data_IF_574479119202
#
_entry.id   IF_574479119202
#
_cell.length_a   1.000
_cell.length_b   1.000
_cell.length_c   1.000
_cell.angle_alpha   90.00
_cell.angle_beta   90.00
_cell.angle_gamma   90.00
#
_symmetry.space_group_name_H-M   'P 1'
#
loop_
_entity.id
_entity.type
_entity.pdbx_description
1 polymer ?
#
# COMPACT_ATOMS: atom_id res chain seq x y z
N UNK A 1 2.96 -11.80 -19.66
CA UNK A 1 3.38 -10.89 -18.46
C UNK A 1 2.23 -11.40 -18.20
N UNK A 2 2.41 -11.22 -16.80
CA UNK A 2 1.42 -11.49 -15.62
C UNK A 2 0.12 -10.27 -15.34
N UNK A 3 -1.02 -10.60 -15.09
CA UNK A 3 -2.09 -9.83 -15.22
C UNK A 3 -1.99 -8.92 -13.70
N UNK A 4 -2.13 -7.50 -13.53
CA UNK A 4 -1.81 -7.26 -12.30
C UNK A 4 -2.89 -8.24 -11.35
N UNK A 5 -2.12 -8.86 -10.47
CA UNK A 5 -2.90 -10.08 -9.88
C UNK A 5 -4.00 -9.40 -8.84
N UNK A 6 -5.06 -9.22 -9.33
CA UNK A 6 -6.29 -9.20 -8.60
C UNK A 6 -6.11 -9.48 -7.03
N UNK A 7 -6.56 -9.01 -5.73
CA UNK A 7 -5.71 -9.47 -4.57
C UNK A 7 -6.33 -11.08 -4.84
N UNK A 8 -5.44 -12.01 -4.29
CA UNK A 8 -5.52 -13.50 -4.43
C UNK A 8 -6.96 -13.87 -3.91
N UNK A 9 -8.03 -14.08 -4.73
CA UNK A 9 -9.45 -14.77 -4.18
C UNK A 9 -9.58 -15.52 -3.17
N UNK A 10 -8.37 -16.06 -2.72
CA UNK A 10 -8.37 -17.01 -1.55
C UNK A 10 -8.11 -15.93 -0.30
N UNK A 11 -7.58 -15.01 -0.29
CA UNK A 11 -7.79 -14.14 1.33
C UNK A 11 -8.22 -13.15 1.37
N UNK A 12 -9.56 -13.23 0.49
CA UNK A 12 -10.83 -12.62 0.83
C UNK A 12 -11.27 -13.75 1.47
N UNK A 13 -11.65 -14.80 1.33
CA UNK A 13 -11.77 -15.46 1.58
C UNK A 13 -11.28 -16.33 2.72
N UNK A 14 -10.26 -16.01 3.28
CA UNK A 14 -9.72 -16.26 4.62
C UNK A 14 -9.69 -15.23 5.97
N UNK A 15 -9.99 -13.77 5.35
CA UNK A 15 -10.58 -13.25 6.20
C UNK A 15 -12.08 -13.14 6.37
N UNK A 16 -13.24 -13.78 5.40
CA UNK A 16 -14.29 -14.42 5.87
C UNK A 16 -14.21 -15.40 6.73
N UNK A 17 -13.36 -16.26 6.52
CA UNK A 17 -13.10 -17.36 7.39
C UNK A 17 -13.06 -16.96 8.97
N UNK A 18 -12.08 -16.03 9.25
CA UNK A 18 -11.17 -15.91 10.38
C UNK A 18 -12.22 -14.95 10.93
N UNK A 19 -13.34 -14.11 10.07
CA UNK A 19 -14.40 -13.44 10.75
C UNK A 19 -15.77 -14.32 11.18
N UNK A 20 -16.14 -15.54 10.24
CA UNK A 20 -17.38 -15.93 10.75
C UNK A 20 -16.55 -16.89 11.96
N UNK A 21 -15.22 -17.76 12.00
CA UNK A 21 -14.64 -18.33 13.07
C UNK A 21 -14.63 -17.28 14.66
N UNK A 22 -14.36 -16.28 14.59
CA UNK A 22 -14.07 -15.17 15.67
C UNK A 22 -15.76 -15.01 15.55
N UNK A 23 -16.74 -14.86 15.14
CA UNK A 23 -18.00 -14.69 15.31
C UNK A 23 -18.84 -16.18 15.93
N UNK A 24 -18.14 -17.18 15.27
CA UNK A 24 -18.84 -18.79 16.48
C UNK A 24 -18.11 -18.62 17.61
N UNK A 25 -16.79 -18.20 17.87
CA UNK A 25 -16.29 -18.20 19.13
C UNK A 25 -17.16 -17.58 20.40
N UNK A 26 -17.60 -16.20 19.51
CA UNK A 26 -18.13 -15.45 20.56
C UNK A 26 -20.05 -16.25 21.01
N UNK A 27 -20.32 -16.15 19.76
CA UNK A 27 -21.46 -17.09 20.06
C UNK A 27 -21.60 -18.25 20.66
N UNK A 28 -20.62 -18.93 21.11
CA UNK A 28 -20.38 -20.02 21.54
C UNK A 28 -20.00 -19.99 23.26
N UNK A 29 -19.53 -18.77 23.05
CA UNK A 29 -18.90 -18.29 24.35
C UNK A 29 -20.50 -17.66 25.30
N UNK A 30 -21.22 -16.68 24.28
CA UNK A 30 -21.82 -16.16 25.18
C UNK A 30 -23.10 -17.45 25.45
N UNK A 31 -23.18 -18.16 24.83
CA UNK A 31 -24.18 -19.24 24.40
C UNK A 31 -23.40 -20.28 26.08
N UNK A 32 -22.64 -20.67 26.00
CA UNK A 32 -21.50 -21.33 27.28
C UNK A 32 -22.36 -20.63 28.74
N UNK A 33 -21.72 -19.50 28.67
CA UNK A 33 -22.06 -18.46 29.82
C UNK A 33 -23.36 -18.10 30.26
N UNK A 34 -24.57 -18.39 29.77
CA UNK A 34 -25.94 -18.14 29.69
C UNK A 34 -26.54 -19.30 29.92
N UNK A 35 -25.44 -20.94 29.38
CA UNK A 35 -26.64 -21.92 29.88
C UNK A 35 -25.52 -22.08 31.20
N UNK A 36 -24.68 -21.94 31.53
CA UNK A 36 -24.27 -22.01 32.93
C UNK A 36 -24.91 -21.71 33.97
N UNK A 37 -25.91 -20.39 33.72
CA UNK A 37 -26.51 -19.65 34.59
C UNK A 37 -27.97 -20.30 34.45
N UNK A 38 -28.56 -20.86 33.36
CA UNK A 38 -29.55 -21.34 33.45
C UNK A 38 -30.00 -22.66 33.18
N UNK A 39 -29.11 -23.90 32.73
CA UNK A 39 -29.61 -25.45 32.78
C UNK A 39 -28.28 -25.57 34.27
N UNK A 40 -29.43 -26.31 34.88
CA UNK A 40 -28.82 -27.12 35.95
C UNK A 40 -27.89 -28.47 35.57
N UNK A 41 -27.28 -28.93 34.49
CA UNK A 41 -25.98 -29.80 34.11
C UNK A 41 -25.60 -29.21 33.18
N UNK A 42 -24.12 -29.76 33.97
CA UNK A 42 -22.18 -29.28 33.77
C UNK A 42 -22.25 -30.04 32.62
N UNK A 43 -22.80 -30.27 31.71
CA UNK A 43 -22.04 -31.38 30.45
C UNK A 43 -22.44 -30.45 29.47
N UNK A 44 -23.73 -29.36 29.37
CA UNK A 44 -23.73 -28.74 28.24
C UNK A 44 -23.48 -27.26 27.85
N UNK A 45 -22.84 -27.11 28.96
CA UNK A 45 -22.18 -25.42 28.87
C UNK A 45 -20.53 -26.14 28.08
N UNK A 46 -20.06 -27.19 28.73
CA UNK A 46 -18.48 -27.47 28.33
C UNK A 46 -18.59 -27.98 26.97
N UNK A 47 -19.60 -28.81 26.35
CA UNK A 47 -19.65 -28.85 24.99
C UNK A 47 -19.46 -27.38 24.22
N UNK A 48 -19.98 -26.61 24.63
CA UNK A 48 -19.91 -25.08 24.43
C UNK A 48 -19.09 -24.40 23.93
N UNK A 49 -18.61 -24.33 25.22
CA UNK A 49 -16.65 -23.92 25.75
C UNK A 49 -15.63 -24.39 24.98
N UNK A 50 -16.10 -26.00 24.66
CA UNK A 50 -15.09 -26.91 23.56
C UNK A 50 -14.97 -26.26 22.57
N UNK A 51 -16.26 -26.03 21.71
CA UNK A 51 -16.87 -25.12 20.56
C UNK A 51 -15.94 -24.06 20.25
N UNK A 52 -16.16 -23.15 21.18
CA UNK A 52 -15.51 -21.93 21.32
C UNK A 52 -13.87 -21.68 21.21
N UNK A 53 -13.37 -23.10 22.16
CA UNK A 53 -11.87 -23.45 21.80
C UNK A 53 -11.50 -23.77 20.23
N UNK A 54 -12.42 -24.56 19.71
CA UNK A 54 -11.89 -24.85 18.26
C UNK A 54 -12.11 -24.48 17.13
N UNK A 55 -13.36 -23.11 17.94
CA UNK A 55 -13.54 -22.01 16.70
C UNK A 55 -12.73 -20.78 17.08
N UNK A 56 -12.45 -20.21 17.99
CA UNK A 56 -11.49 -19.16 18.02
C UNK A 56 -9.86 -20.23 17.83
N UNK A 57 -9.42 -21.20 18.58
CA UNK A 57 -8.05 -21.39 18.72
C UNK A 57 -7.59 -21.97 17.38
N UNK A 58 -8.19 -22.56 16.12
CA UNK A 58 -7.99 -23.31 14.96
C UNK A 58 -7.13 -22.63 14.71
N UNK A 59 -7.18 -21.20 14.15
CA UNK A 59 -5.81 -20.62 13.84
C UNK A 59 -4.45 -20.35 14.66
N UNK A 60 -4.94 -20.13 15.86
CA UNK A 60 -3.51 -19.48 16.94
C UNK A 60 -3.02 -21.36 17.17
N UNK A 61 -3.61 -22.28 17.00
CA UNK A 61 -3.30 -23.61 17.43
C UNK A 61 -2.38 -24.05 16.12
N UNK A 62 -2.61 -23.84 14.49
CA UNK A 62 -2.10 -24.05 13.37
C UNK A 62 -0.65 -23.51 13.52
N UNK A 63 -0.72 -22.06 13.97
CA UNK A 63 0.10 -21.26 14.04
C UNK A 63 1.30 -21.50 15.07
N UNK A 64 0.73 -21.86 15.94
CA UNK A 64 1.42 -22.83 17.66
C UNK A 64 2.50 -23.65 16.78
N UNK A 65 1.50 -24.48 16.03
CA UNK A 65 1.99 -25.90 15.74
C UNK A 65 3.27 -25.92 14.99
N UNK A 66 2.82 -24.87 13.99
CA UNK A 66 4.37 -24.41 12.98
C UNK A 66 5.46 -23.74 13.75
N UNK A 67 5.01 -23.46 14.70
CA UNK A 67 6.03 -22.41 15.24
C UNK A 67 7.10 -23.50 16.27
N UNK A 68 5.92 -24.21 16.95
CA UNK A 68 6.83 -25.27 17.75
C UNK A 68 8.15 -26.21 16.85
N UNK A 69 7.43 -26.83 15.37
CA UNK A 69 7.83 -27.58 14.20
C UNK A 69 9.12 -26.76 13.88
N UNK A 70 9.02 -25.28 13.68
CA UNK A 70 10.52 -24.58 13.55
C UNK A 70 11.07 -24.12 14.87
N UNK A 71 10.80 -24.88 15.90
CA UNK A 71 11.47 -24.56 17.22
C UNK A 71 11.92 -23.33 17.86
N UNK A 72 10.64 -22.44 17.47
CA UNK A 72 10.59 -21.02 17.68
C UNK A 72 9.43 -20.69 18.70
N UNK A 73 9.73 -20.08 19.96
CA UNK A 73 8.63 -20.12 20.50
C UNK A 73 8.11 -18.47 20.19
N UNK A 74 6.83 -18.28 20.16
CA UNK A 74 6.07 -17.35 19.63
C UNK A 74 5.08 -16.89 20.68
N UNK A 75 4.33 -15.83 20.69
CA UNK A 75 3.08 -15.37 21.43
C UNK A 75 2.10 -16.58 21.44
N UNK A 76 1.78 -17.04 19.97
CA UNK A 76 0.54 -18.56 19.89
C UNK A 76 0.99 -19.22 20.46
N UNK A 77 2.39 -19.92 20.73
CA UNK A 77 2.18 -20.90 21.57
C UNK A 77 2.27 -20.23 23.02
N UNK A 78 2.19 -19.28 23.86
CA UNK A 78 1.86 -18.62 24.86
C UNK A 78 0.36 -19.17 25.58
N UNK A 79 -0.28 -18.61 24.25
CA UNK A 79 -1.48 -18.55 24.37
C UNK A 79 -2.74 -19.51 24.45
N UNK A 80 -1.70 -20.80 23.49
CA UNK A 80 -2.37 -21.72 23.29
C UNK A 80 -2.02 -22.41 24.85
N UNK A 81 -1.11 -22.13 25.14
CA UNK A 81 -0.86 -23.07 26.53
C UNK A 81 -1.75 -22.45 27.89
N UNK A 82 -1.74 -21.64 27.65
CA UNK A 82 -2.32 -20.96 28.86
C UNK A 82 -3.95 -21.13 28.86
N UNK A 83 -4.33 -21.22 27.40
CA UNK A 83 -5.81 -21.95 26.91
C UNK A 83 -6.41 -23.30 27.52
N UNK A 84 -4.97 -24.13 27.10
CA UNK A 84 -4.99 -25.20 27.67
C UNK A 84 -5.03 -25.65 29.47
N UNK A 85 -4.30 -25.10 30.12
CA UNK A 85 -4.03 -24.96 31.45
C UNK A 85 -5.47 -24.38 32.09
N UNK A 86 -6.04 -23.21 31.37
CA UNK A 86 -7.42 -23.19 31.74
C UNK A 86 -8.28 -24.21 31.71
N UNK A 87 -8.63 -24.81 30.76
CA UNK A 87 -9.57 -26.14 30.55
C UNK A 87 -8.75 -26.96 31.22
N UNK A 88 -7.85 -27.55 32.18
CA UNK A 88 -7.01 -28.36 32.26
C UNK A 88 -7.02 -28.29 33.77
N UNK A 89 -7.93 -26.75 34.59
CA UNK A 89 -8.19 -26.26 35.43
C UNK A 89 -9.37 -26.61 36.36
N UNK A 90 -10.37 -26.47 35.15
CA UNK A 90 -11.73 -26.37 34.61
C UNK A 90 -12.14 -25.09 34.71
N UNK A 91 -11.47 -24.01 34.19
CA UNK A 91 -12.07 -22.45 34.03
C UNK A 91 -12.12 -22.73 32.34
N UNK A 92 -13.06 -23.16 31.93
CA UNK A 92 -13.14 -23.01 30.43
C UNK A 92 -14.11 -22.09 30.05
N UNK A 93 -14.97 -20.82 30.81
CA UNK A 93 -14.72 -19.98 30.61
C UNK A 93 -13.66 -19.01 30.26
N UNK A 94 -12.85 -18.49 31.12
CA UNK A 94 -11.98 -18.02 31.20
C UNK A 94 -10.71 -18.78 29.94
N UNK A 95 -10.64 -19.69 29.69
CA UNK A 95 -9.88 -20.27 28.15
C UNK A 95 -10.77 -19.59 27.24
N UNK A 96 -12.12 -19.59 26.66
CA UNK A 96 -12.92 -19.61 26.02
C UNK A 96 -12.78 -18.31 25.58
N UNK A 97 -13.04 -17.36 26.52
CA UNK A 97 -12.65 -15.75 26.57
C UNK A 97 -11.44 -15.18 26.21
N UNK A 98 -10.26 -15.87 26.19
CA UNK A 98 -8.44 -15.75 25.88
C UNK A 98 -8.77 -16.15 24.55
N UNK A 99 -9.47 -17.58 23.92
CA UNK A 99 -9.02 -18.05 22.47
C UNK A 99 -10.41 -17.26 21.75
N UNK A 100 -11.64 -16.81 21.75
CA UNK A 100 -11.87 -15.56 21.24
C UNK A 100 -11.43 -13.98 21.33
N UNK A 101 -10.80 -13.27 22.23
CA UNK A 101 -10.42 -12.37 22.06
C UNK A 101 -8.97 -12.58 20.94
N UNK A 102 -8.24 -13.45 21.25
CA UNK A 102 -7.07 -13.82 20.54
C UNK A 102 -7.45 -13.94 18.99
N UNK A 103 -8.63 -14.42 18.86
CA UNK A 103 -9.13 -14.91 17.48
C UNK A 103 -9.77 -13.87 16.82
N UNK A 104 -10.01 -12.50 17.48
CA UNK A 104 -10.84 -11.30 17.32
C UNK A 104 -9.81 -10.13 17.30
N UNK A 105 -8.58 -10.69 18.01
CA UNK A 105 -7.14 -9.78 17.23
C UNK A 105 -6.71 -9.95 16.09
N UNK A 106 -6.23 -11.29 16.05
CA UNK A 106 -5.93 -11.35 14.60
C UNK A 106 -6.71 -11.32 13.34
N UNK A 107 -8.11 -11.44 13.53
CA UNK A 107 -9.10 -11.43 12.37
C UNK A 107 -9.21 -9.49 12.54
N UNK A 108 -9.14 -8.69 13.05
CA UNK A 108 -8.93 -6.69 13.30
C UNK A 108 -7.46 -6.62 12.69
N UNK A 109 -6.52 -7.58 13.37
CA UNK A 109 -5.37 -7.10 12.14
C UNK A 109 -5.41 -7.28 10.93
N UNK A 110 -5.76 -8.85 10.05
CA UNK A 110 -6.14 -8.97 8.62
C UNK A 110 -6.64 -8.06 8.04
N UNK A 111 -7.76 -7.70 8.83
CA UNK A 111 -9.29 -6.52 8.52
C UNK A 111 -8.28 -5.28 7.42
N UNK A 112 -7.41 -4.80 8.88
CA UNK A 112 -6.75 -3.57 8.55
C UNK A 112 -5.80 -3.26 7.40
N UNK A 113 -5.23 -5.01 7.49
CA UNK A 113 -4.09 -5.22 6.56
C UNK A 113 -4.44 -5.22 5.13
N UNK A 114 -5.67 -5.65 4.86
CA UNK A 114 -6.43 -5.89 3.67
C UNK A 114 -7.60 -4.29 3.33
N UNK A 115 -7.73 -4.06 4.13
CA UNK A 115 -8.29 -2.89 3.92
C UNK A 115 -7.06 -1.76 2.87
N UNK A 116 -5.91 -1.64 3.41
CA UNK A 116 -5.04 -0.33 3.53
C UNK A 116 -4.61 -0.87 1.91
N UNK A 117 -4.50 -2.30 1.70
CA UNK A 117 -4.14 -2.91 0.34
C UNK A 117 -5.22 -2.90 -0.65
N UNK A 118 -6.57 -2.32 -0.32
CA UNK A 118 -8.04 -2.15 -1.47
C UNK A 118 -7.80 -0.96 -1.64
N UNK A 119 -7.20 0.30 -0.54
CA UNK A 119 -7.31 1.07 -1.32
C UNK A 119 -5.87 1.27 -2.03
N UNK A 120 -5.36 0.98 -2.40
CA UNK A 120 -3.83 0.57 -3.28
C UNK A 120 -5.02 0.26 -4.74
N UNK A 121 -5.44 -0.87 -4.43
CA UNK A 121 -5.85 -1.52 -5.84
C UNK A 121 -7.24 -0.90 -6.12
N UNK A 122 -7.91 -0.44 -5.66
CA UNK A 122 -8.96 0.67 -5.67
C UNK A 122 -8.29 1.67 -6.74
N UNK A 123 -7.42 1.94 -6.91
CA UNK A 123 -6.89 3.13 -7.86
C UNK A 123 -6.34 2.10 -9.23
N UNK A 124 -6.44 0.80 -8.98
CA UNK A 124 -6.14 0.13 -10.48
C UNK A 124 -7.80 -0.24 -10.74
N UNK A 125 -8.94 -0.09 -9.84
CA UNK A 125 -10.22 -0.22 -10.56
C UNK A 125 -10.76 0.91 -11.20
N UNK A 126 -10.11 2.24 -11.23
CA UNK A 126 -10.42 3.38 -11.73
C UNK A 126 -10.01 3.36 -13.35
N UNK A 127 -8.78 2.42 -13.65
CA UNK A 127 -8.28 1.69 -15.00
C UNK A 127 -9.77 1.46 -15.86
N UNK A 128 -9.84 2.31 -17.00
CA UNK A 128 -11.06 1.81 -17.99
C UNK A 128 -10.31 0.41 -19.04
N UNK A 129 -11.28 -0.38 -19.23
CA UNK A 129 -10.95 -1.69 -19.68
C UNK A 129 -11.10 -1.15 -21.10
N UNK A 130 -11.54 -0.34 -21.70
CA UNK A 130 -11.38 0.01 -23.62
C UNK A 130 -10.89 1.34 -23.28
N UNK A 131 -10.58 1.82 -24.25
CA UNK A 131 -9.96 3.03 -25.20
C UNK A 131 -10.43 3.18 -26.66
N UNK A 132 -11.09 4.40 -26.96
CA UNK A 132 -11.69 4.33 -28.04
C UNK A 132 -10.07 5.18 -28.71
N UNK A 133 -9.65 4.81 -30.40
CA UNK A 133 -9.23 5.30 -30.78
C UNK A 133 -9.04 6.05 -32.24
N UNK A 134 -8.55 6.61 -32.95
CA UNK A 134 -8.39 6.97 -34.14
C UNK A 134 -7.52 6.31 -34.83
N UNK A 135 -8.76 5.81 -35.94
CA UNK A 135 -7.59 4.46 -37.03
C UNK A 135 -8.04 4.84 -38.41
N UNK A 136 -7.58 5.77 -38.85
CA UNK A 136 -7.70 6.48 -40.59
C UNK A 136 -9.09 6.96 -40.10
N UNK A 137 -9.23 7.82 -39.67
CA UNK A 137 -10.73 8.76 -39.82
C UNK A 137 -11.73 8.33 -38.96
N UNK A 138 -11.46 7.21 -38.60
CA UNK A 138 -12.76 6.27 -37.75
C UNK A 138 -12.59 5.80 -36.14
N UNK A 139 -13.29 6.22 -35.35
CA UNK A 139 -13.36 5.63 -34.19
C UNK A 139 -13.48 4.36 -34.00
N UNK A 140 -12.26 3.53 -33.62
CA UNK A 140 -12.54 1.84 -33.22
C UNK A 140 -12.33 2.23 -31.41
N UNK A 141 -13.00 1.17 -30.90
CA UNK A 141 -12.91 0.57 -29.38
C UNK A 141 -11.91 -0.62 -29.67
N UNK A 142 -11.14 -0.04 -28.67
CA UNK A 142 -10.01 -1.52 -28.32
C UNK A 142 -9.80 -1.60 -27.20
N UNK A 143 -9.30 -2.85 -26.56
CA UNK A 143 -8.93 -3.26 -25.20
C UNK A 143 -7.56 -2.49 -25.06
N UNK A 144 -8.10 -1.67 -23.86
CA UNK A 144 -6.22 -0.77 -23.59
C UNK A 144 -5.61 -1.12 -23.35
N UNK A 145 -4.88 -2.96 -23.07
CA UNK A 145 -3.84 -3.82 -23.59
C UNK A 145 -3.40 -3.26 -24.96
N UNK A 146 -4.20 -3.34 -25.73
CA UNK A 146 -3.56 -3.25 -27.44
C UNK A 146 -3.03 -2.02 -27.94
N UNK A 147 -3.31 -0.38 -26.67
CA UNK A 147 -2.89 0.76 -27.36
C UNK A 147 -1.36 0.63 -27.39
N UNK A 148 -0.87 0.96 -28.69
CA UNK A 148 0.66 1.33 -28.57
C UNK A 148 1.08 2.51 -28.51
N UNK A 149 2.16 3.46 -28.43
CA UNK A 149 2.78 4.49 -28.28
C UNK A 149 2.43 5.44 -29.51
N UNK A 150 1.99 6.25 -29.83
CA UNK A 150 1.44 6.71 -31.41
C UNK A 150 -0.06 6.66 -31.40
N UNK A 151 -0.51 6.06 -30.94
CA UNK A 151 -2.05 5.69 -30.83
C UNK A 151 -2.66 6.96 -30.94
N UNK A 152 -3.69 7.36 -31.20
CA UNK A 152 -4.49 8.89 -31.27
C UNK A 152 -5.86 8.72 -30.49
N UNK A 153 -5.66 8.66 -29.06
CA UNK A 153 -6.91 8.33 -28.00
C UNK A 153 -7.77 9.55 -28.27
N UNK A 154 -9.10 8.99 -28.10
CA UNK A 154 -10.33 10.03 -28.19
C UNK A 154 -11.01 9.82 -26.76
N UNK A 155 -11.35 11.23 -25.96
CA UNK A 155 -11.37 11.01 -24.49
C UNK A 155 -12.39 12.06 -24.24
N UNK A 156 -14.02 11.69 -24.06
CA UNK A 156 -15.16 11.92 -23.81
C UNK A 156 -15.14 12.73 -22.89
N UNK A 157 -16.16 13.91 -22.82
CA UNK A 157 -16.80 14.47 -21.67
C UNK A 157 -16.94 13.21 -20.29
N UNK A 158 -16.48 13.33 -19.11
CA UNK A 158 -16.85 12.12 -18.20
C UNK A 158 -16.28 10.83 -18.63
N UNK A 159 -15.36 10.58 -19.41
CA UNK A 159 -14.22 9.76 -19.62
C UNK A 159 -13.05 9.78 -18.98
N UNK A 160 -12.66 8.91 -18.02
CA UNK A 160 -11.19 8.62 -17.76
C UNK A 160 -10.12 8.29 -19.14
N UNK A 161 -9.01 8.82 -18.99
CA UNK A 161 -8.09 8.78 -19.74
C UNK A 161 -7.43 7.24 -19.42
N UNK A 162 -7.18 6.81 -20.44
CA UNK A 162 -6.87 5.28 -20.76
C UNK A 162 -5.00 5.62 -20.18
N UNK A 163 -4.31 6.12 -20.64
CA UNK A 163 -2.78 6.17 -21.29
C UNK A 163 -1.92 7.38 -21.06
N UNK A 164 -1.01 7.63 -20.55
CA UNK A 164 -0.57 8.98 -20.53
C UNK A 164 -0.15 9.45 -22.22
N UNK A 165 -0.30 10.61 -22.09
CA UNK A 165 -0.20 10.94 -23.22
C UNK A 165 0.02 12.06 -23.56
N UNK A 166 0.25 12.92 -24.62
CA UNK A 166 0.03 14.06 -25.07
C UNK A 166 -1.35 14.94 -25.60
N UNK A 167 -1.76 16.00 -25.31
CA UNK A 167 -3.34 16.49 -26.23
C UNK A 167 -2.53 17.04 -27.41
N UNK A 168 -3.16 16.36 -28.33
CA UNK A 168 -2.89 17.06 -29.80
C UNK A 168 -4.10 17.57 -30.45
N UNK A 169 -5.44 17.07 -29.88
CA UNK A 169 -6.26 18.63 -30.09
C UNK A 169 -7.57 18.52 -29.22
N UNK A 170 -8.09 19.69 -29.00
CA UNK A 170 -9.29 19.88 -27.98
C UNK A 170 -9.03 20.49 -26.86
N UNK A 171 -9.58 21.10 -25.94
CA UNK A 171 -9.37 21.74 -24.54
C UNK A 171 -11.00 21.31 -23.50
N UNK A 172 -9.76 21.07 -22.45
CA UNK A 172 -10.92 20.27 -21.29
C UNK A 172 -10.42 20.99 -19.82
N UNK A 173 -10.85 21.19 -18.81
CA UNK A 173 -10.69 20.57 -17.61
C UNK A 173 -10.28 18.99 -17.36
N UNK A 174 -9.38 18.68 -16.89
CA UNK A 174 -9.25 17.52 -16.41
C UNK A 174 -8.82 17.18 -14.93
N UNK A 175 -9.75 16.02 -14.57
CA UNK A 175 -9.25 16.20 -12.69
C UNK A 175 -8.55 15.08 -12.30
N UNK A 176 -7.15 15.90 -12.18
CA UNK A 176 -5.86 15.21 -12.24
C UNK A 176 -5.42 14.58 -10.14
N UNK A 177 -6.89 15.11 -9.37
CA UNK A 177 -7.01 14.87 -7.86
C UNK A 177 -6.20 13.18 -7.55
N UNK A 178 -6.95 11.99 -8.88
CA UNK A 178 -5.97 11.02 -8.53
C UNK A 178 -4.55 10.58 -8.29
N UNK A 179 -3.66 11.71 -9.10
CA UNK A 179 -2.28 11.50 -9.57
C UNK A 179 -2.04 12.61 -8.76
N UNK A 180 -2.32 13.69 -8.27
CA UNK A 180 -1.92 14.79 -7.94
C UNK A 180 -2.18 15.29 -6.27
N UNK A 181 -3.13 14.87 -6.04
CA UNK A 181 -3.76 14.91 -4.85
C UNK A 181 -4.67 16.58 -4.65
N UNK A 182 -4.89 16.74 -5.90
CA UNK A 182 -4.84 18.31 -5.84
C UNK A 182 -6.39 18.74 -6.11
N UNK A 183 -7.01 18.99 -5.58
CA UNK A 183 -8.60 18.39 -5.52
C UNK A 183 -9.82 19.43 -7.39
N UNK A 184 -8.76 20.77 -7.55
CA UNK A 184 -9.29 21.42 -8.56
C UNK A 184 -8.60 21.17 -9.99
N UNK A 185 -9.61 21.42 -10.64
CA UNK A 185 -9.02 20.37 -12.21
C UNK A 185 -8.21 21.52 -12.84
N UNK A 186 -7.78 20.99 -13.83
CA UNK A 186 -6.02 21.60 -14.46
C UNK A 186 -6.69 21.72 -16.10
N UNK A 187 -7.08 22.87 -16.47
CA UNK A 187 -7.09 23.09 -17.80
C UNK A 187 -5.92 22.29 -18.74
N UNK A 188 -6.48 21.64 -19.67
CA UNK A 188 -5.34 21.08 -20.83
C UNK A 188 -5.59 21.27 -22.27
N UNK A 189 -4.89 21.95 -22.60
CA UNK A 189 -4.61 22.49 -24.27
C UNK A 189 -3.58 21.49 -25.07
N UNK A 190 -3.72 21.90 -26.43
CA UNK A 190 -2.82 20.72 -27.00
C UNK A 190 -1.61 21.23 -27.29
N UNK A 191 -0.28 20.50 -26.65
CA UNK A 191 0.81 20.30 -26.32
C UNK A 191 0.60 19.78 -25.03
N UNK A 192 0.01 19.97 -23.73
CA UNK A 192 -0.18 19.68 -22.60
C UNK A 192 -0.41 17.99 -22.53
N UNK A 193 0.44 17.69 -20.96
CA UNK A 193 0.49 16.40 -21.03
C UNK A 193 -0.58 15.71 -20.29
N UNK A 194 -1.30 15.14 -20.27
CA UNK A 194 -2.01 14.11 -19.34
C UNK A 194 -1.81 12.78 -18.62
N UNK A 195 -2.21 12.39 -18.04
CA UNK A 195 -2.13 11.12 -17.07
C UNK A 195 -3.26 10.26 -17.30
N UNK A 196 -2.59 8.81 -17.00
CA UNK A 196 -3.80 8.03 -17.01
C UNK A 196 -4.28 8.50 -15.86
N UNK A 197 -5.72 7.55 -15.86
CA UNK A 197 -6.76 7.66 -15.25
C UNK A 197 -7.43 8.99 -14.33
N UNK A 198 -6.81 9.95 -15.01
CA UNK A 198 -7.57 11.24 -14.68
C UNK A 198 -9.07 11.26 -15.55
N UNK A 199 -9.63 12.38 -14.81
CA UNK A 199 -11.00 12.19 -15.27
C UNK A 199 -10.81 13.40 -16.64
N UNK A 200 -11.70 13.30 -17.47
CA UNK A 200 -11.68 14.20 -18.30
C UNK A 200 -13.24 15.06 -17.96
N UNK A 201 -12.95 16.39 -18.15
CA UNK A 201 -14.83 17.03 -17.80
C UNK A 201 -15.57 17.53 -18.61
N UNK A 202 -15.30 18.25 -19.57
CA UNK A 202 -15.92 19.27 -19.94
C UNK A 202 -15.54 18.78 -21.53
N UNK A 203 -14.32 18.84 -21.85
CA UNK A 203 -14.26 19.02 -23.74
C UNK A 203 -13.53 17.60 -24.40
N UNK A 204 -14.18 17.59 -25.30
CA UNK A 204 -13.55 16.51 -26.34
C UNK A 204 -11.78 16.33 -26.61
N UNK A 205 -10.89 15.09 -25.94
CA UNK A 205 -9.64 15.49 -26.12
C UNK A 205 -9.33 14.58 -26.78
N UNK A 206 -8.45 14.81 -28.03
CA UNK A 206 -7.35 13.95 -29.18
C UNK A 206 -6.11 13.48 -28.18
N UNK A 207 -5.60 12.72 -27.61
CA UNK A 207 -4.31 12.38 -26.90
C UNK A 207 -3.60 11.60 -27.82
N UNK A 208 -2.38 11.64 -28.00
CA UNK A 208 -1.31 10.74 -28.52
C UNK A 208 -0.92 10.23 -27.04
N UNK A 209 -1.32 8.54 -27.90
CA UNK A 209 -0.04 8.20 -26.50
C UNK A 209 1.20 7.83 -26.26
N UNK A 210 1.47 8.23 -25.00
CA UNK A 210 3.53 8.24 -25.06
C UNK A 210 3.91 7.01 -24.57
N UNK A 211 3.07 6.32 -23.86
CA UNK A 211 3.32 5.25 -22.99
C UNK A 211 2.32 3.81 -23.57
N UNK A 212 2.98 2.42 -23.77
CA UNK A 212 1.92 1.80 -22.97
C UNK A 212 1.28 1.77 -21.68
N UNK A 213 -0.42 0.85 -21.42
CA UNK A 213 -0.98 1.42 -20.28
C UNK A 213 0.02 0.54 -19.18
N UNK A 214 0.63 -0.74 -19.61
CA UNK A 214 1.54 -1.59 -18.73
C UNK A 214 2.54 -0.58 -17.93
N UNK A 215 3.30 0.36 -18.88
CA UNK A 215 4.35 1.53 -18.83
C UNK A 215 3.52 3.51 -18.11
N UNK A 216 2.41 3.23 -18.06
CA UNK A 216 1.32 4.76 -17.31
C UNK A 216 2.34 4.68 -16.14
N UNK A 217 2.07 5.82 -15.54
CA UNK A 217 2.34 6.29 -14.36
C UNK A 217 1.62 6.01 -13.45
N UNK A 218 0.55 5.56 -13.42
CA UNK A 218 -0.37 4.62 -12.13
C UNK A 218 0.55 3.01 -12.55
N UNK A 219 0.74 2.78 -13.28
CA UNK A 219 0.93 1.18 -13.40
C UNK A 219 3.05 0.89 -13.16
N UNK A 220 3.35 2.26 -13.28
CA UNK A 220 4.68 2.19 -12.21
C UNK A 220 4.39 2.71 -10.57
N UNK A 221 3.65 3.61 -10.04
CA UNK A 221 3.24 3.59 -8.99
C UNK A 221 2.93 2.12 -8.09
N UNK A 222 1.38 1.75 -8.79
CA UNK A 222 1.68 0.19 -8.46
C UNK A 222 2.59 -0.80 -8.34
N UNK A 223 3.22 -1.09 -9.11
CA UNK A 223 4.91 -1.83 -9.45
C UNK A 223 5.70 -1.03 -7.87
N UNK A 224 5.77 0.04 -7.82
CA UNK A 224 6.37 -0.08 -6.99
C UNK A 224 5.99 -0.19 -5.46
N UNK A 225 4.78 -0.08 -5.53
CA UNK A 225 3.92 -0.05 -4.21
C UNK A 225 4.15 -1.89 -3.55
N UNK A 226 4.03 -2.53 -4.78
CA UNK A 226 3.92 -3.99 -4.63
C UNK A 226 6.16 -4.17 -4.26
N UNK A 227 6.51 -3.78 -4.62
CA UNK A 227 7.83 -3.55 -4.63
C UNK A 227 8.81 -3.22 -3.39
N UNK A 228 7.38 -2.47 -2.70
CA UNK A 228 7.23 -1.71 -1.47
C UNK A 228 6.49 -2.70 -0.58
N UNK A 229 5.62 -3.35 -0.74
CA UNK A 229 5.17 -4.11 0.48
C UNK A 229 6.19 -5.32 1.08
N UNK A 230 6.88 -5.55 -0.32
CA UNK A 230 7.88 -6.78 0.10
C UNK A 230 9.33 -6.40 1.18
N UNK A 231 9.54 -4.97 1.34
CA UNK A 231 10.31 -4.27 3.26
C UNK A 231 9.95 -4.52 3.88
N UNK A 232 9.98 -5.41 4.85
CA UNK A 232 9.81 -4.89 6.25
C UNK A 232 10.07 -4.09 6.73
N UNK A 233 9.73 -2.90 7.49
CA UNK A 233 9.91 -1.98 8.37
C UNK A 233 11.14 -2.21 9.52
N UNK A 234 12.18 -1.37 9.95
CA UNK A 234 13.24 -1.71 11.03
C UNK A 234 12.64 -1.94 12.28
N UNK A 235 11.29 -1.07 12.69
CA UNK A 235 10.51 -1.43 14.08
C UNK A 235 10.01 -3.29 13.89
N UNK A 236 9.53 -3.08 12.52
CA UNK A 236 9.09 -4.20 12.71
C UNK A 236 10.04 -5.78 12.81
N UNK A 237 11.20 -5.58 11.96
CA UNK A 237 12.65 -6.68 12.37
C UNK A 237 13.21 -7.07 13.95
N UNK A 238 12.72 -5.76 14.44
CA UNK A 238 13.02 -5.82 15.98
C UNK A 238 12.34 -6.04 16.87
N UNK A 239 10.77 -5.83 16.14
CA UNK A 239 10.06 -6.85 16.95
C UNK A 239 10.25 -8.12 16.82
N UNK A 240 10.47 -8.86 15.58
CA UNK A 240 10.62 -10.40 15.00
C UNK A 240 12.06 -10.86 15.67
N UNK A 241 12.89 -10.04 15.83
CA UNK A 241 14.20 -10.57 17.04
C UNK A 241 14.14 -11.14 18.39
N UNK A 242 13.32 -9.56 18.84
CA UNK A 242 13.42 -9.10 20.63
C UNK A 242 12.21 -10.43 20.80
N UNK A 243 10.82 -10.72 19.71
CA UNK A 243 9.48 -11.34 20.30
C UNK A 243 10.12 -12.88 21.03
N UNK A 244 10.89 -13.43 20.16
CA UNK A 244 11.06 -15.03 20.98
C UNK A 244 11.89 -14.63 22.23
N UNK A 245 12.88 -13.86 22.72
CA UNK A 245 13.70 -13.76 23.51
C UNK A 245 12.55 -13.56 24.54
N UNK A 246 11.67 -12.36 24.48
CA UNK A 246 10.44 -11.80 25.19
C UNK A 246 9.87 -13.25 25.76
N UNK A 247 9.04 -14.27 24.64
CA UNK A 247 8.72 -15.23 24.73
C UNK A 247 9.36 -16.33 25.84
N UNK A 248 10.63 -16.49 25.70
CA UNK A 248 11.13 -17.30 26.30
C UNK A 248 11.35 -16.52 27.93
N UNK A 249 11.48 -15.46 28.06
CA UNK A 249 11.78 -15.04 29.31
C UNK A 249 10.07 -14.74 29.67
N UNK A 250 9.15 -14.61 29.35
CA UNK A 250 7.98 -15.21 30.06
C UNK A 250 7.68 -16.61 30.63
N UNK A 251 7.98 -17.50 29.65
CA UNK A 251 7.93 -18.87 29.77
C UNK A 251 8.56 -18.96 31.23
N UNK A 252 10.12 -18.57 31.31
CA UNK A 252 11.01 -18.72 32.32
C UNK A 252 10.39 -18.07 33.44
N UNK A 253 9.89 -16.92 33.33
CA UNK A 253 9.07 -16.26 34.82
C UNK A 253 8.08 -16.74 35.00
N UNK A 254 7.17 -17.65 34.26
CA UNK A 254 6.17 -18.04 34.58
C UNK A 254 6.53 -19.65 35.19
N UNK A 255 7.34 -20.15 34.74
CA UNK A 255 8.23 -21.76 35.25
C UNK A 255 8.37 -20.95 36.60
N UNK A 256 9.31 -19.94 37.00
CA UNK A 256 9.50 -19.31 38.11
C UNK A 256 8.86 -18.96 38.73
N UNK A 257 7.17 -18.57 38.89
CA UNK A 257 6.48 -18.44 39.54
C UNK A 257 5.62 -19.44 39.89
N UNK A 258 5.85 -20.41 38.99
CA UNK A 258 4.84 -21.69 39.41
C UNK A 258 5.72 -22.44 40.20
N UNK A 259 7.03 -22.82 40.34
CA UNK A 259 8.05 -23.32 41.37
C UNK A 259 8.12 -22.36 42.49
N UNK A 260 8.07 -21.21 42.58
CA UNK A 260 8.14 -20.40 44.05
C UNK A 260 6.71 -20.26 44.78
N UNK A 261 5.94 -20.43 44.03
CA UNK A 261 4.15 -20.01 44.40
C UNK A 261 4.16 -21.43 45.12
N UNK A 262 4.43 -22.42 44.63
CA UNK A 262 4.77 -24.09 45.22
C UNK A 262 5.82 -24.35 46.31
N UNK A 263 6.95 -23.74 46.22
CA UNK A 263 8.13 -24.49 46.95
C UNK A 263 8.19 -23.67 47.93
N UNK A 264 8.36 -22.41 48.00
CA UNK A 264 8.45 -21.20 49.00
C UNK A 264 7.06 -20.67 49.56
N UNK A 265 6.22 -20.75 48.98
CA UNK A 265 4.65 -20.70 49.39
C UNK A 265 4.11 -21.29 49.57
N UNK A 266 3.74 -22.91 49.33
CA UNK A 266 3.35 -23.57 49.57
C UNK A 266 1.64 -23.72 49.30
N UNK A 267 1.73 -23.16 47.77
CA UNK A 267 0.42 -23.24 47.29
C UNK A 267 0.20 -24.47 47.06
N UNK A 268 -1.57 -24.75 46.81
CA UNK A 268 -2.01 -26.22 45.93
C UNK A 268 -1.46 -26.04 44.75
N UNK A 269 -1.52 -27.25 44.20
CA UNK A 269 -0.83 -27.17 42.87
C UNK A 269 -2.22 -26.41 41.50
N UNK A 270 -3.44 -26.73 41.54
CA UNK A 270 -3.67 -25.74 40.94
C UNK A 270 -3.71 -24.07 41.22
N UNK A 271 -3.43 -23.83 42.46
CA UNK A 271 -3.21 -22.17 42.18
C UNK A 271 -2.48 -21.81 41.84
N UNK A 272 -1.11 -22.67 42.28
CA UNK A 272 0.39 -22.47 41.39
C UNK A 272 0.13 -22.09 40.07
N UNK A 273 -0.12 -23.39 39.17
CA UNK A 273 -0.47 -23.44 38.11
C UNK A 273 -1.12 -22.06 37.38
N UNK A 274 -2.53 -21.81 38.12
CA UNK A 274 -3.25 -21.04 37.63
C UNK A 274 -2.43 -19.58 37.65
N UNK A 275 -1.78 -19.34 38.60
CA UNK A 275 -0.80 -18.10 38.84
C UNK A 275 -0.09 -17.95 38.17
N UNK A 276 0.78 -19.49 37.61
CA UNK A 276 1.50 -19.20 36.12
C UNK A 276 1.25 -19.03 35.10
N UNK A 277 -0.25 -19.36 34.75
CA UNK A 277 -0.83 -19.13 33.12
C UNK A 277 -1.60 -17.56 33.34
N UNK A 278 -1.84 -17.19 34.57
CA UNK A 278 -1.64 -15.89 34.41
C UNK A 278 -1.07 -14.45 34.30
N UNK A 279 0.51 -15.05 34.35
CA UNK A 279 1.66 -14.38 33.99
C UNK A 279 2.28 -14.91 32.57
N UNK A 280 1.76 -15.75 32.07
CA UNK A 280 1.32 -16.56 30.67
C UNK A 280 0.59 -15.40 29.70
N UNK A 281 -0.58 -15.23 30.25
CA UNK A 281 -1.29 -14.41 29.72
C UNK A 281 -1.45 -12.77 29.57
N UNK A 282 -0.94 -12.39 31.20
CA UNK A 282 -0.88 -10.66 30.85
C UNK A 282 0.47 -10.10 30.60
N UNK A 283 1.20 -11.05 30.13
CA UNK A 283 3.03 -10.57 30.03
C UNK A 283 2.72 -11.41 28.81
N UNK A 284 1.38 -11.32 27.90
CA UNK A 284 1.21 -11.19 26.16
C UNK A 284 1.46 -9.96 25.54
N UNK A 285 2.54 -10.41 24.62
CA UNK A 285 3.01 -8.89 23.90
C UNK A 285 1.97 -8.20 22.76
N UNK A 286 0.81 -8.97 22.67
CA UNK A 286 -0.35 -8.62 21.69
C UNK A 286 -0.06 -6.90 20.94
N UNK A 287 -0.39 -6.56 22.23
CA UNK A 287 -0.84 -4.97 22.12
C UNK A 287 0.21 -4.33 21.15
N UNK A 288 1.60 -4.39 21.63
CA UNK A 288 3.00 -3.94 21.22
C UNK A 288 3.11 -4.34 19.22
N UNK A 289 2.29 -5.34 19.34
CA UNK A 289 3.07 -5.84 17.92
C UNK A 289 1.92 -5.67 16.72
N UNK A 290 0.88 -5.05 16.90
CA UNK A 290 0.11 -5.01 15.99
C UNK A 290 -0.05 -3.35 15.29
N UNK A 291 0.32 -2.65 16.31
CA UNK A 291 0.37 -1.58 16.08
C UNK A 291 1.40 -1.04 14.51
N UNK A 292 2.18 -1.66 14.32
CA UNK A 292 3.48 -1.48 13.73
C UNK A 292 3.06 -1.59 12.24
N UNK A 293 2.84 -2.79 11.74
CA UNK A 293 2.26 -3.11 10.50
C UNK A 293 1.40 -1.97 10.28
N UNK A 294 0.02 -2.20 10.63
CA UNK A 294 -1.26 -1.15 10.37
C UNK A 294 -0.96 0.26 10.58
N UNK A 295 -0.05 0.81 11.10
CA UNK A 295 0.46 1.87 11.33
C UNK A 295 1.75 2.90 9.87
N UNK A 296 2.49 1.38 9.38
CA UNK A 296 3.07 1.59 8.54
C UNK A 296 2.54 1.53 7.23
N UNK A 297 1.30 0.72 6.95
CA UNK A 297 0.82 0.12 6.07
C UNK A 297 -0.22 1.29 5.68
N UNK A 298 -1.00 1.98 6.38
CA UNK A 298 -1.65 2.89 6.51
C UNK A 298 -1.14 4.71 6.31
N UNK A 299 0.61 4.70 6.97
CA UNK A 299 0.84 5.89 5.99
C UNK A 299 1.64 5.84 4.73
N UNK A 300 1.88 4.43 4.32
CA UNK A 300 2.23 4.80 2.73
C UNK A 300 1.22 4.82 2.44
N UNK A 301 0.05 4.06 2.13
CA UNK A 301 -1.55 4.26 1.64
C UNK A 301 -1.91 5.74 1.48
N UNK A 302 -1.50 6.43 2.44
CA UNK A 302 -1.72 7.98 2.65
C UNK A 302 -0.87 9.11 1.94
N UNK A 303 0.36 8.71 1.34
CA UNK A 303 1.32 9.21 1.17
C UNK A 303 1.20 8.64 -0.17
N UNK A 304 0.80 7.31 -0.81
CA UNK A 304 0.81 7.56 -1.83
C UNK A 304 -0.69 8.39 -2.81
N UNK A 305 -1.94 8.37 -2.15
CA UNK A 305 -3.07 9.15 -2.35
C UNK A 305 -2.91 10.92 -2.42
N UNK A 306 -1.20 10.97 -1.92
CA UNK A 306 -0.74 12.39 -2.32
C UNK A 306 0.31 12.44 -3.48
N UNK A 307 0.57 11.69 -3.82
CA UNK A 307 1.34 11.23 -4.71
C UNK A 307 3.22 11.12 -3.79
N UNK A 308 3.79 10.71 -3.25
CA UNK A 308 4.58 10.72 -2.08
C UNK A 308 4.42 8.78 -2.40
N UNK A 309 5.44 8.40 -2.88
CA UNK A 309 5.80 7.18 -3.31
C UNK A 309 6.88 6.51 -2.16
N UNK A 310 6.89 5.98 -0.87
CA UNK A 310 7.83 5.29 -0.29
C UNK A 310 7.77 3.56 -0.43
N UNK A 311 9.38 3.45 -0.83
CA UNK A 311 9.59 2.09 -1.21
C UNK A 311 10.02 1.34 -0.27
N UNK A 312 9.02 1.04 0.37
CA UNK A 312 8.93 -0.25 1.52
C UNK A 312 9.50 0.73 3.03
N UNK A 313 8.44 0.33 4.34
CA UNK A 313 7.91 0.72 5.60
C UNK A 313 9.61 0.97 6.05
N UNK A 314 10.31 0.42 6.06
CA UNK A 314 11.99 0.96 6.47
C UNK A 314 12.25 1.97 5.64
N UNK A 315 11.89 2.80 4.79
CA UNK A 315 12.50 4.11 3.97
C UNK A 315 11.38 5.08 4.56
N UNK A 316 10.23 4.91 4.74
CA UNK A 316 8.90 5.50 5.69
C UNK A 316 9.31 5.96 7.00
N UNK A 317 9.78 5.11 8.06
CA UNK A 317 10.90 5.20 8.97
C UNK A 317 11.81 6.03 9.12
N UNK A 318 12.88 5.67 7.54
CA UNK A 318 13.94 6.35 7.71
C UNK A 318 13.59 7.68 7.30
N UNK A 319 12.46 8.47 6.36
CA UNK A 319 12.21 9.51 5.96
C UNK A 319 11.67 10.24 7.62
N UNK A 320 11.24 9.87 8.42
CA UNK A 320 10.59 10.35 9.45
C UNK A 320 11.75 10.91 10.44
N UNK A 321 12.96 9.88 10.28
CA UNK A 321 14.27 10.40 10.75
C UNK A 321 15.35 11.39 9.87
N UNK A 322 15.10 12.00 9.13
CA UNK A 322 15.92 12.86 7.98
C UNK A 322 16.00 13.85 8.82
N UNK A 323 17.12 15.17 8.88
CA UNK A 323 17.23 16.17 9.87
C UNK A 323 17.82 17.12 8.21
N UNK A 324 18.35 16.71 7.48
CA UNK A 324 18.95 17.10 6.36
C UNK A 324 18.51 17.18 5.02
N UNK A 325 18.03 17.41 4.34
CA UNK A 325 17.41 17.41 3.01
C UNK A 325 18.62 17.79 1.63
N UNK A 326 19.60 17.27 1.21
CA UNK A 326 20.27 17.81 0.13
C UNK A 326 19.72 17.73 -1.10
N UNK A 327 19.12 18.51 -2.16
CA UNK A 327 18.51 18.56 -3.24
C UNK A 327 19.92 18.60 -4.63
N UNK A 328 19.56 17.83 -5.01
CA UNK A 328 19.92 18.07 -6.26
C UNK A 328 19.23 19.12 -7.01
N UNK A 329 20.06 20.20 -7.84
CA UNK A 329 19.67 21.38 -9.08
C UNK A 329 18.91 20.88 -10.22
N UNK A 330 19.66 20.08 -11.11
CA UNK A 330 19.12 19.94 -12.05
C UNK A 330 17.95 18.97 -12.14
N UNK A 331 16.49 19.09 -12.66
CA UNK A 331 15.94 18.54 -12.69
C UNK A 331 14.73 17.50 -11.60
N UNK A 332 15.10 18.66 -9.92
CA UNK A 332 14.67 18.35 -8.76
C UNK A 332 14.16 19.77 -8.60
N UNK A 333 14.88 20.91 -8.60
CA UNK A 333 14.48 22.21 -8.07
C UNK A 333 14.48 23.37 -9.32
N UNK A 334 15.06 22.60 -10.62
CA UNK A 334 14.74 22.84 -12.28
C UNK A 334 14.29 22.46 -12.52
N UNK A 335 13.77 22.75 -13.93
CA UNK A 335 12.80 21.71 -15.11
C UNK A 335 13.87 20.76 -15.85
N UNK A 336 14.97 20.76 -15.83
CA UNK A 336 16.46 19.98 -16.55
C UNK A 336 15.93 20.38 -17.71
N UNK A 337 15.38 21.38 -18.31
CA UNK A 337 15.46 22.12 -19.82
C UNK A 337 15.84 23.29 -19.91
N UNK A 338 16.77 23.50 -20.60
CA UNK A 338 17.50 24.81 -20.70
C UNK A 338 16.56 25.56 -21.86
N UNK A 339 16.22 26.59 -21.57
CA UNK A 339 15.39 27.72 -22.15
C UNK A 339 16.05 29.27 -22.00
N UNK A 340 15.71 30.13 -22.90
CA UNK A 340 16.64 31.22 -23.47
C UNK A 340 15.97 32.21 -22.63
N UNK A 341 16.75 32.46 -21.80
CA UNK A 341 16.20 33.38 -20.65
C UNK A 341 16.22 34.74 -21.15
N UNK A 342 17.51 35.30 -21.96
CA UNK A 342 17.79 36.89 -22.36
C UNK A 342 18.39 37.15 -23.46
N UNK A 343 18.10 37.55 -24.82
CA UNK A 343 19.28 38.04 -25.85
C UNK A 343 20.02 39.42 -25.67
N UNK A 344 21.23 39.22 -25.41
CA UNK A 344 22.12 40.90 -25.68
C UNK A 344 22.94 40.99 -26.88
N UNK A 345 22.00 42.06 -27.47
CA UNK A 345 22.93 42.48 -28.62
C UNK A 345 23.77 43.16 -28.82
N UNK A 346 24.67 43.55 -29.63
CA UNK A 346 25.89 44.77 -30.00
C UNK A 346 26.09 44.86 -31.21
N UNK A 347 26.24 46.45 -31.10
CA UNK A 347 26.39 47.45 -32.00
C UNK A 347 24.96 47.55 -33.10
N UNK A 348 23.87 47.85 -32.10
CA UNK A 348 22.61 47.89 -32.71
C UNK A 348 21.99 46.65 -33.64
N UNK A 349 22.29 45.44 -33.44
CA UNK A 349 22.09 44.24 -34.31
C UNK A 349 20.55 43.97 -33.74
N UNK A 350 19.90 43.94 -34.48
CA UNK A 350 18.18 43.36 -34.23
C UNK A 350 18.19 41.88 -33.44
N UNK A 351 17.66 41.75 -32.66
CA UNK A 351 17.04 40.34 -31.79
C UNK A 351 16.95 39.74 -32.31
N UNK A 352 16.07 39.94 -33.37
CA UNK A 352 15.26 39.05 -34.39
C UNK A 352 16.29 38.08 -35.70
N UNK A 353 16.73 39.22 -35.99
CA UNK A 353 18.05 38.64 -37.14
C UNK A 353 19.13 38.09 -36.25
N UNK A 354 19.74 38.00 -34.99
CA UNK A 354 20.30 37.63 -34.77
C UNK A 354 19.83 36.78 -33.78
N UNK A 355 18.68 36.54 -33.64
CA UNK A 355 18.01 34.90 -32.93
C UNK A 355 18.03 33.75 -34.16
N UNK A 356 17.33 34.40 -35.69
CA UNK A 356 17.43 33.35 -37.06
C UNK A 356 18.60 33.20 -37.45
N UNK A 357 19.67 33.85 -37.05
CA UNK A 357 20.95 33.30 -37.53
C UNK A 357 21.56 32.15 -36.30
N UNK A 358 21.22 32.36 -35.34
CA UNK A 358 21.76 31.32 -34.17
C UNK A 358 21.01 30.05 -34.52
N UNK A 359 19.69 30.31 -34.56
CA UNK A 359 18.55 29.29 -34.85
C UNK A 359 19.23 28.33 -36.39
N UNK A 360 19.56 29.37 -36.89
CA UNK A 360 20.22 28.30 -38.48
C UNK A 360 21.41 27.97 -38.35
N UNK A 361 21.97 27.80 -37.24
CA UNK A 361 23.37 27.39 -36.87
C UNK A 361 22.68 26.45 -36.20
N UNK A 362 22.17 26.52 -34.91
CA UNK A 362 21.81 25.32 -34.15
C UNK A 362 20.76 24.31 -34.32
N UNK A 363 19.84 24.28 -35.36
CA UNK A 363 18.49 23.94 -36.10
C UNK A 363 19.19 22.05 -36.40
N UNK A 364 20.39 21.68 -36.28
CA UNK A 364 21.32 20.35 -36.70
C UNK A 364 21.96 19.65 -35.24
N UNK A 365 21.92 20.54 -34.69
CA UNK A 365 22.42 20.53 -33.23
C UNK A 365 21.02 19.55 -31.95
N UNK A 366 21.92 18.73 -31.69
CA UNK A 366 20.86 18.12 -30.16
C UNK A 366 21.33 18.52 -28.83
N UNK A 367 22.38 19.26 -29.05
CA UNK A 367 22.53 19.90 -27.40
C UNK A 367 21.67 20.73 -27.12
N UNK A 368 20.95 20.74 -25.69
CA UNK A 368 20.31 21.07 -24.88
C UNK A 368 20.10 22.79 -25.20
N UNK A 369 21.20 23.44 -25.48
CA UNK A 369 21.21 24.49 -25.33
C UNK A 369 20.99 25.24 -26.68
N UNK A 370 21.32 24.45 -28.14
CA UNK A 370 21.18 24.53 -29.41
C UNK A 370 19.45 24.18 -29.69
N UNK A 371 18.71 23.33 -28.53
CA UNK A 371 17.36 23.05 -29.12
C UNK A 371 16.36 24.49 -28.03
N UNK A 372 17.14 24.98 -27.11
CA UNK A 372 16.66 26.29 -26.50
C UNK A 372 16.71 27.30 -27.83
N UNK A 373 17.71 27.42 -28.20
CA UNK A 373 17.60 28.52 -29.30
C UNK A 373 16.58 28.47 -30.63
N UNK A 374 17.15 27.29 -30.74
CA UNK A 374 15.67 26.92 -31.67
C UNK A 374 14.10 26.98 -31.63
N UNK A 375 14.38 26.60 -30.41
CA UNK A 375 12.47 26.80 -29.47
C UNK A 375 12.41 27.97 -29.54
N UNK A 376 13.50 28.50 -28.76
CA UNK A 376 13.02 29.92 -28.69
C UNK A 376 12.80 31.53 -29.97
N UNK A 377 13.56 30.66 -31.46
CA UNK A 377 13.16 31.09 -32.47
C UNK A 377 12.06 30.86 -32.97
N UNK A 378 11.28 29.57 -33.05
CA UNK A 378 10.05 29.35 -33.67
C UNK A 378 9.08 29.83 -32.47
N UNK A 379 8.90 30.06 -31.28
CA UNK A 379 8.05 30.72 -30.16
C UNK A 379 8.02 31.86 -30.28
N UNK A 380 8.47 32.74 -30.72
CA UNK A 380 8.89 34.19 -31.52
C UNK A 380 8.31 34.14 -33.01
N UNK A 381 7.68 33.15 -33.57
CA UNK A 381 7.34 33.56 -35.10
C UNK A 381 8.60 33.07 -36.15
N UNK A 382 9.99 33.30 -35.92
CA UNK A 382 11.11 33.38 -36.22
C UNK A 382 11.37 32.47 -37.17
N UNK A 383 11.27 32.00 -38.10
CA UNK A 383 12.06 31.14 -38.67
C UNK A 383 13.54 31.17 -38.99
N UNK A 384 14.03 30.35 -39.10
CA UNK A 384 15.67 30.24 -39.27
C UNK A 384 16.03 30.35 -40.45
N UNK A 385 17.09 31.11 -40.49
CA UNK A 385 17.67 31.80 -41.65
C UNK A 385 17.92 30.08 -42.82
N UNK A 386 18.24 30.26 -43.84
CA UNK A 386 19.00 29.24 -44.86
C UNK A 386 20.49 28.85 -44.51
N UNK A 387 21.13 27.81 -43.82
CA UNK A 387 22.44 27.91 -44.14
C UNK A 387 22.99 27.08 -45.34
N UNK A 388 24.24 26.82 -45.33
CA UNK A 388 24.92 25.81 -45.91
C UNK A 388 26.31 25.78 -45.37
N UNK A 389 27.18 24.33 -45.25
CA UNK A 389 28.29 24.23 -44.99
C UNK A 389 27.88 23.95 -43.48
N UNK A 390 27.48 22.74 -43.05
CA UNK A 390 26.58 22.57 -41.71
C UNK A 390 26.95 21.46 -41.74
#
# INVERSE_FOLDING_TARGET
MRTPARAPRWRLTELRLMGALTAMSLLALTAGLVLERVASTTAAPLVIYVLAYAAGGAFPARSALAALRARRLDVNLLMVTAAIGAAALGHWDEGAALMFLFSLSGTLETYALARTRRAVEALMDLRPETARIDRDGREAEVPIEALVPGDLVIVRPGDRLPVDGDVVQGASAVDESTVTGEATPVDKQPGDRVFATTLNRNGVLRVRATARASESTLARIVRLVEEAEDARPRAQRLADRVGPYYTMAVFGGALLVLLATRYVFQFPWNDAVYRAMMVLVVASPCAVMIPIPAAVLSAIANAALRGIVFKGGDRLEAAARIRVVAFDKTGTITRARAALSGLITLNGASEAHTLQIAAAVEQHSEHPLAVAVVEAAAARGLAPLASSDF
#
